data_IF_904491193763
#
_entry.id   IF_904491193763
#
_cell.length_a   1.000
_cell.length_b   1.000
_cell.length_c   1.000
_cell.angle_alpha   90.00
_cell.angle_beta   90.00
_cell.angle_gamma   90.00
#
_symmetry.space_group_name_H-M   'P 1'
#
loop_
_entity.id
_entity.type
_entity.pdbx_description
1 polymer ?
#
# COMPACT_ATOMS: atom_id res chain seq x y z
N UNK A 1 -15.74 -53.31 -5.85
CA UNK A 1 -14.72 -53.38 -4.83
C UNK A 1 -13.21 -52.74 -5.38
N UNK A 2 -12.48 -52.63 -5.89
CA UNK A 2 -11.15 -52.11 -6.04
C UNK A 2 -11.50 -51.13 -6.91
N UNK A 3 -12.05 -51.54 -8.07
CA UNK A 3 -12.53 -49.49 -8.73
C UNK A 3 -12.92 -48.47 -8.20
N UNK A 4 -14.29 -48.92 -6.89
CA UNK A 4 -14.74 -48.03 -6.11
C UNK A 4 -13.75 -47.79 -5.68
N UNK A 5 -12.52 -48.41 -5.09
CA UNK A 5 -11.76 -47.66 -3.83
C UNK A 5 -11.24 -46.84 -4.77
N UNK A 6 -10.68 -47.09 -6.04
CA UNK A 6 -9.34 -46.10 -6.99
C UNK A 6 -10.20 -44.56 -7.21
N UNK A 7 -11.44 -44.83 -7.38
CA UNK A 7 -12.56 -43.74 -7.35
C UNK A 7 -12.65 -42.91 -6.17
N UNK A 8 -12.73 -43.37 -5.18
CA UNK A 8 -12.78 -42.52 -3.65
C UNK A 8 -11.01 -41.98 -3.51
N UNK A 9 -10.46 -42.53 -3.92
CA UNK A 9 -8.81 -42.69 -3.86
C UNK A 9 -8.79 -41.01 -4.73
N UNK A 10 -8.88 -41.30 -5.86
CA UNK A 10 -8.67 -40.00 -6.80
C UNK A 10 -9.77 -38.58 -6.48
N UNK A 11 -10.87 -38.72 -6.22
CA UNK A 11 -11.72 -38.21 -5.52
C UNK A 11 -11.24 -37.62 -4.31
N UNK A 12 -10.77 -38.16 -3.36
CA UNK A 12 -9.72 -37.44 -2.49
C UNK A 12 -8.85 -36.79 -2.79
N UNK A 13 -7.89 -37.26 -3.60
CA UNK A 13 -6.61 -36.20 -4.15
C UNK A 13 -7.47 -34.78 -4.77
N UNK A 14 -8.26 -34.71 -5.35
CA UNK A 14 -9.07 -34.19 -5.73
C UNK A 14 -9.74 -32.61 -4.97
N UNK A 15 -9.70 -33.54 -3.79
CA UNK A 15 -10.32 -32.56 -2.92
C UNK A 15 -9.03 -31.96 -2.09
N UNK A 16 -8.29 -32.36 -1.71
CA UNK A 16 -6.72 -31.88 -1.09
C UNK A 16 -5.68 -31.12 -2.06
N UNK A 17 -6.15 -31.10 -3.39
CA UNK A 17 -5.74 -30.49 -4.19
C UNK A 17 -6.32 -29.06 -4.53
N UNK A 18 -7.83 -29.23 -4.40
CA UNK A 18 -8.67 -28.08 -4.97
C UNK A 18 -8.46 -26.94 -3.23
N UNK A 19 -8.50 -28.00 -2.37
CA UNK A 19 -8.64 -27.00 -0.80
C UNK A 19 -7.21 -26.70 -0.53
N UNK A 20 -5.83 -27.04 -1.15
CA UNK A 20 -4.69 -26.38 -1.50
C UNK A 20 -4.76 -25.24 -1.64
N UNK A 21 -5.19 -24.86 -3.36
CA UNK A 21 -5.63 -24.09 -4.12
C UNK A 21 -5.83 -22.82 -3.35
N UNK A 22 -7.60 -23.25 -2.82
CA UNK A 22 -8.28 -22.05 -2.46
C UNK A 22 -7.76 -21.47 -1.12
N UNK A 23 -6.89 -22.46 -0.23
CA UNK A 23 -5.85 -21.96 1.08
C UNK A 23 -4.94 -21.04 0.57
N UNK A 24 -4.04 -21.10 -0.66
CA UNK A 24 -2.70 -20.19 -1.59
C UNK A 24 -3.76 -19.09 -1.90
N UNK A 25 -4.57 -18.88 -2.35
CA UNK A 25 -5.65 -17.41 -3.10
C UNK A 25 -5.85 -16.81 -1.73
N UNK A 26 -6.48 -17.03 -0.60
CA UNK A 26 -7.01 -17.14 0.38
C UNK A 26 -5.63 -15.97 1.37
N UNK A 27 -4.34 -16.83 1.64
CA UNK A 27 -3.56 -16.34 2.03
C UNK A 27 -3.02 -15.03 1.35
N UNK A 28 -2.75 -14.94 0.03
CA UNK A 28 -2.68 -13.99 -0.77
C UNK A 28 -3.79 -13.02 -0.73
N UNK A 29 -4.63 -13.16 -0.57
CA UNK A 29 -5.88 -12.39 -0.45
C UNK A 29 -5.48 -11.41 1.05
N UNK A 30 -5.52 -12.66 2.16
CA UNK A 30 -5.32 -11.95 3.35
C UNK A 30 -3.69 -10.98 3.56
N UNK A 31 -2.73 -11.23 2.88
CA UNK A 31 -1.28 -10.99 2.62
C UNK A 31 -1.57 -9.39 2.23
N UNK A 32 -2.62 -8.97 1.15
CA UNK A 32 -3.10 -8.29 0.35
C UNK A 32 -3.83 -7.30 1.15
N UNK A 33 -4.85 -7.41 1.88
CA UNK A 33 -5.38 -7.15 2.83
C UNK A 33 -4.52 -5.91 3.93
N UNK A 34 -3.70 -6.69 4.59
CA UNK A 34 -2.82 -6.01 5.28
C UNK A 34 -1.92 -4.81 4.81
N UNK A 35 -1.40 -5.35 3.57
CA UNK A 35 -0.32 -4.40 2.87
C UNK A 35 -1.12 -3.02 2.95
N UNK A 36 -2.62 -3.59 2.29
CA UNK A 36 -3.86 -1.99 2.17
C UNK A 36 -3.96 -1.06 3.29
N UNK A 37 -4.03 -2.15 3.99
CA UNK A 37 -4.30 -1.50 5.79
C UNK A 37 -3.18 -0.53 6.02
N UNK A 38 -1.85 -0.97 6.15
CA UNK A 38 -0.66 -0.16 6.20
C UNK A 38 -0.26 1.10 5.05
N UNK A 39 -1.22 0.87 3.84
CA UNK A 39 -0.65 1.98 2.52
C UNK A 39 -1.87 3.23 3.29
N UNK A 40 -3.02 2.36 3.14
CA UNK A 40 -4.29 3.48 3.83
C UNK A 40 -3.59 4.39 5.63
N UNK A 41 -3.03 3.92 6.52
CA UNK A 41 -2.54 4.39 7.55
C UNK A 41 -1.12 5.04 7.16
N UNK A 42 -0.81 4.86 6.29
CA UNK A 42 0.25 6.26 5.69
C UNK A 42 -0.42 7.16 5.09
N UNK A 43 -1.24 7.08 3.98
CA UNK A 43 -1.56 7.92 3.14
C UNK A 43 -2.73 8.84 4.49
N UNK A 44 -3.56 8.28 5.53
CA UNK A 44 -4.31 9.23 6.44
C UNK A 44 -3.29 9.78 7.04
N UNK A 45 -1.92 9.86 7.75
CA UNK A 45 -0.68 10.18 8.43
C UNK A 45 -0.64 11.74 7.35
N UNK A 46 -0.51 11.79 6.19
CA UNK A 46 0.23 12.75 5.41
C UNK A 46 -0.70 14.21 5.78
N UNK A 47 -2.24 13.98 5.65
CA UNK A 47 -2.39 15.49 6.08
C UNK A 47 -1.76 16.06 6.75
N UNK A 48 -1.57 15.40 8.08
CA UNK A 48 -0.96 16.05 8.99
C UNK A 48 0.42 16.67 9.45
N UNK A 49 1.21 15.52 8.31
CA UNK A 49 2.50 16.38 7.86
C UNK A 49 2.61 17.40 7.26
N UNK A 50 1.58 17.45 6.17
CA UNK A 50 1.25 18.76 5.31
C UNK A 50 0.75 19.98 6.29
N UNK A 51 0.33 19.36 7.06
CA UNK A 51 -0.49 20.99 7.91
C UNK A 51 0.72 21.41 9.20
N UNK A 52 1.36 20.49 9.43
CA UNK A 52 2.39 20.76 10.34
C UNK A 52 3.84 21.68 9.53
N UNK A 53 3.96 21.28 8.47
CA UNK A 53 4.79 21.89 7.67
C UNK A 53 4.07 23.06 7.12
N UNK A 54 3.05 23.17 6.82
CA UNK A 54 2.29 24.52 6.31
C UNK A 54 2.81 25.71 7.54
N UNK A 55 2.52 25.03 8.81
CA UNK A 55 2.49 26.48 9.93
C UNK A 55 3.94 26.87 9.86
N UNK A 56 5.09 26.32 9.43
CA UNK A 56 6.66 26.72 9.45
C UNK A 56 7.20 27.34 7.94
N UNK A 57 6.40 26.36 6.90
CA UNK A 57 7.24 26.66 5.65
C UNK A 57 6.54 27.55 5.20
N UNK A 58 6.22 28.80 4.79
CA UNK A 58 5.68 29.68 4.50
C UNK A 58 5.61 30.31 2.61
N UNK A 59 7.12 29.83 2.15
CA UNK A 59 7.04 29.92 0.80
C UNK A 59 6.90 28.45 -0.08
N UNK A 60 7.20 27.41 0.76
CA UNK A 60 6.98 26.51 -0.17
C UNK A 60 5.49 25.29 -0.75
N UNK A 61 4.92 26.22 -1.34
CA UNK A 61 3.57 25.73 -2.03
C UNK A 61 3.54 24.97 -2.97
N UNK A 62 4.25 25.18 -3.73
CA UNK A 62 4.74 24.14 -4.46
C UNK A 62 4.68 22.28 -4.51
N UNK A 63 6.06 22.28 -3.44
CA UNK A 63 6.33 21.52 -2.48
C UNK A 63 5.45 20.89 -2.01
N UNK A 64 4.08 21.47 -1.30
CA UNK A 64 2.77 20.86 -0.26
C UNK A 64 2.01 20.71 -1.21
N UNK A 65 1.88 21.32 -2.84
CA UNK A 65 0.91 20.81 -3.81
C UNK A 65 1.36 19.47 -3.98
N UNK A 66 2.43 19.09 -4.62
CA UNK A 66 2.81 18.54 -4.93
C UNK A 66 2.58 17.25 -4.39
N UNK A 67 3.36 17.11 -2.70
CA UNK A 67 2.63 15.89 -1.81
C UNK A 67 1.22 15.60 -1.76
N UNK A 68 0.46 16.72 -2.09
CA UNK A 68 -1.03 16.10 -2.09
C UNK A 68 -2.00 15.50 -2.70
N UNK A 69 -1.32 15.83 -4.17
CA UNK A 69 -1.63 15.52 -5.35
C UNK A 69 -1.09 13.67 -5.37
N UNK A 70 0.06 13.84 -5.04
CA UNK A 70 0.85 12.18 -5.03
C UNK A 70 -0.11 11.54 -4.27
N UNK A 71 -0.13 12.15 -3.11
CA UNK A 71 -1.49 11.06 -1.75
C UNK A 71 -2.51 10.81 -2.75
N UNK A 72 -3.09 12.19 -3.45
CA UNK A 72 -4.67 11.74 -3.87
C UNK A 72 -4.32 10.47 -5.30
N UNK A 73 -2.91 10.75 -5.80
CA UNK A 73 -2.73 9.43 -7.01
C UNK A 73 -2.62 7.98 -6.13
N UNK A 74 -2.09 8.06 -5.17
CA UNK A 74 -2.06 7.16 -3.90
C UNK A 74 -3.20 6.02 -3.88
N UNK A 75 -4.08 7.17 -3.16
CA UNK A 75 -5.38 6.69 -2.78
C UNK A 75 -6.36 6.56 -4.14
N UNK A 76 -5.80 7.01 -5.38
CA UNK A 76 -6.83 6.48 -6.61
C UNK A 76 -6.84 5.43 -6.80
N UNK A 77 -5.31 4.77 -6.92
CA UNK A 77 -4.65 3.33 -7.72
C UNK A 77 -5.12 2.48 -7.16
N UNK A 78 -5.43 1.43 -8.70
CA UNK A 78 -6.23 0.36 -8.37
C UNK A 78 -5.29 -0.74 -8.74
N UNK A 79 -5.45 -1.91 -8.41
CA UNK A 79 -4.63 -2.96 -8.55
C UNK A 79 -3.29 -3.09 -7.80
N UNK A 80 -2.36 -3.47 -7.68
CA UNK A 80 -0.99 -3.97 -6.95
C UNK A 80 0.14 -3.01 -7.67
N UNK A 81 0.24 -2.75 -9.32
CA UNK A 81 0.93 -2.53 -10.01
C UNK A 81 0.84 -1.52 -9.81
N UNK A 82 -0.52 -0.30 -10.01
CA UNK A 82 -0.52 0.96 -10.09
C UNK A 82 -0.79 1.44 -8.96
N UNK A 83 -0.93 0.97 -7.83
CA UNK A 83 -0.36 1.13 -6.34
C UNK A 83 1.32 0.88 -6.21
N UNK A 84 1.83 0.59 -6.50
CA UNK A 84 3.01 0.48 -6.40
C UNK A 84 3.80 1.18 -6.74
N UNK A 85 3.18 2.12 -8.12
CA UNK A 85 4.14 2.80 -9.03
C UNK A 85 3.23 4.40 -8.35
N UNK A 86 2.12 4.61 -8.12
CA UNK A 86 1.93 5.62 -7.12
C UNK A 86 2.45 5.70 -5.66
N UNK A 87 2.95 4.64 -4.85
CA UNK A 87 3.12 4.77 -3.97
C UNK A 87 5.09 5.39 -3.85
N UNK A 88 5.23 4.43 -5.09
CA UNK A 88 6.75 5.01 -5.05
C UNK A 88 7.01 6.66 -5.53
N UNK A 89 5.99 7.53 -6.07
CA UNK A 89 6.23 8.42 -6.87
C UNK A 89 5.74 9.60 -5.56
N UNK A 90 4.88 9.08 -4.49
CA UNK A 90 4.34 9.52 -3.74
C UNK A 90 5.45 9.53 -2.24
N UNK A 91 6.39 8.63 -2.36
CA UNK A 91 7.54 8.52 -1.32
C UNK A 91 8.76 9.21 -2.11
N UNK A 92 8.74 9.59 -3.59
CA UNK A 92 9.87 10.66 -3.70
C UNK A 92 9.33 11.87 -3.69
N UNK A 93 8.07 12.19 -3.59
CA UNK A 93 7.66 13.81 -2.99
C UNK A 93 7.96 14.03 -1.53
N UNK A 94 7.69 12.98 -0.70
CA UNK A 94 8.10 12.93 0.83
C UNK A 94 9.38 13.01 0.45
N UNK A 95 10.04 12.96 0.00
CA UNK A 95 11.54 13.05 0.35
C UNK A 95 12.21 14.48 0.10
N UNK A 96 11.69 14.85 -1.17
CA UNK A 96 11.41 16.36 -2.14
C UNK A 96 11.25 17.34 -0.53
N UNK A 97 9.80 16.83 -0.33
CA UNK A 97 9.65 18.01 1.27
C UNK A 97 10.64 17.95 2.49
N UNK A 98 11.06 16.58 3.10
CA UNK A 98 12.10 16.51 3.66
C UNK A 98 13.30 17.31 3.74
N UNK A 99 13.71 16.96 2.63
CA UNK A 99 15.06 17.76 2.01
C UNK A 99 14.71 19.84 1.86
N UNK A 100 13.59 19.70 1.89
CA UNK A 100 13.11 21.26 2.05
C UNK A 100 13.14 21.35 3.67
N UNK A 101 12.37 20.52 4.23
CA UNK A 101 12.80 20.72 5.80
C UNK A 101 13.94 20.98 6.25
N UNK A 102 15.00 20.60 5.88
CA UNK A 102 16.22 20.60 5.88
C UNK A 102 16.52 22.30 6.34
N UNK A 103 15.83 22.72 5.28
CA UNK A 103 16.72 24.27 4.91
C UNK A 103 15.85 24.85 6.54
N UNK A 104 14.92 24.36 7.35
CA UNK A 104 14.00 24.87 7.89
C UNK A 104 14.03 24.04 9.51
N UNK A 105 15.32 24.48 10.02
CA UNK A 105 15.79 23.67 11.50
C UNK A 105 14.65 23.72 12.72
N UNK A 106 13.45 24.29 12.50
CA UNK A 106 12.98 25.08 13.63
C UNK A 106 11.16 23.52 13.48
N UNK A 107 11.54 23.04 12.13
CA UNK A 107 10.51 21.76 12.02
C UNK A 107 11.00 20.77 12.75
N UNK A 108 12.29 20.44 12.75
CA UNK A 108 12.84 19.33 13.21
C UNK A 108 12.70 19.29 14.96
N UNK A 109 12.87 20.13 15.52
CA UNK A 109 12.61 20.86 16.86
C UNK A 109 11.45 20.49 17.45
#
# INVERSE_FOLDING_TARGET
MIVLVIVLVAAGIGVVLYNGLVRGRQQVKNGWSQVDVQLKRRYDLIPNIVETAKGYIKHERETLEAVTQARQQAIDAKGVAEISKADNMLTSTLRSLFAVTEAYPDLKA
#
